data_IF_130910421192
#
_entry.id   IF_130910421192
#
_cell.length_a   1.000
_cell.length_b   1.000
_cell.length_c   1.000
_cell.angle_alpha   90.00
_cell.angle_beta   90.00
_cell.angle_gamma   90.00
#
_symmetry.space_group_name_H-M   'P 1'
#
loop_
_entity.id
_entity.type
_entity.pdbx_description
1 polymer ?
#
# COMPACT_ATOMS: atom_id res chain seq x y z
N UNK A 1 -15.07 21.99 -12.09
CA UNK A 1 -14.02 22.31 -11.13
C UNK A 1 -12.92 22.21 -12.24
N UNK A 2 -11.72 22.87 -12.19
CA UNK A 2 -10.55 22.80 -12.63
C UNK A 2 -9.76 21.04 -12.62
N UNK A 3 -10.04 20.69 -13.40
CA UNK A 3 -8.66 18.93 -13.28
C UNK A 3 -7.84 19.17 -12.81
N UNK A 4 -6.96 20.47 -12.98
CA UNK A 4 -5.78 20.14 -12.39
C UNK A 4 -5.65 20.69 -10.97
N UNK A 5 -6.83 21.52 -10.19
CA UNK A 5 -6.94 21.31 -8.38
C UNK A 5 -7.53 19.79 -8.44
N UNK A 6 -8.25 19.23 -9.08
CA UNK A 6 -8.84 18.07 -8.14
C UNK A 6 -7.18 17.18 -8.67
N UNK A 7 -6.81 17.15 -9.37
CA UNK A 7 -5.37 16.45 -9.40
C UNK A 7 -4.78 16.39 -7.49
N UNK A 8 -3.93 17.76 -7.40
CA UNK A 8 -4.09 18.34 -6.49
C UNK A 8 -4.75 17.73 -5.16
N UNK A 9 -6.07 17.93 -4.58
CA UNK A 9 -6.74 17.21 -3.66
C UNK A 9 -6.41 15.93 -3.99
N UNK A 10 -6.97 15.42 -5.24
CA UNK A 10 -5.98 13.59 -4.70
C UNK A 10 -5.10 13.66 -4.25
N UNK A 11 -3.84 13.91 -4.25
CA UNK A 11 -2.86 14.08 -4.26
C UNK A 11 -2.55 14.20 -2.63
N UNK A 12 -2.98 15.04 -1.88
CA UNK A 12 -3.15 15.85 -0.96
C UNK A 12 -3.59 14.02 0.11
N UNK A 13 -4.73 13.48 -0.31
CA UNK A 13 -5.59 12.63 -0.10
C UNK A 13 -4.34 10.83 -0.01
N UNK A 14 -3.67 11.26 -0.97
CA UNK A 14 -2.49 9.78 -0.81
C UNK A 14 -1.13 9.99 0.32
N UNK A 15 -0.77 11.26 -0.19
CA UNK A 15 0.80 11.82 0.78
C UNK A 15 0.44 12.90 2.25
N UNK A 16 -0.65 13.41 2.50
CA UNK A 16 -0.75 14.25 3.39
C UNK A 16 -1.27 13.34 4.45
N UNK A 17 -0.45 12.48 5.41
CA UNK A 17 -1.37 11.57 6.49
C UNK A 17 -0.20 12.21 7.71
N UNK A 18 0.50 13.33 7.86
CA UNK A 18 1.27 13.55 8.59
C UNK A 18 0.81 14.83 9.64
N UNK A 19 -0.52 15.10 8.78
CA UNK A 19 -1.31 15.95 9.50
C UNK A 19 -2.76 16.05 9.89
N UNK A 20 -3.22 16.16 11.26
CA UNK A 20 -4.16 16.03 11.20
C UNK A 20 -5.43 17.27 12.05
N UNK A 21 -5.79 17.46 12.39
CA UNK A 21 -6.97 18.32 12.83
C UNK A 21 -7.11 18.20 14.04
N UNK A 22 -7.39 17.21 14.52
CA UNK A 22 -7.43 16.89 16.22
C UNK A 22 -7.61 15.13 16.20
N UNK A 23 -6.89 14.60 17.08
CA UNK A 23 -6.93 13.29 17.71
C UNK A 23 -7.88 12.21 18.17
N UNK A 24 -8.39 12.86 18.85
CA UNK A 24 -9.41 12.59 19.67
C UNK A 24 -11.08 12.57 19.08
N UNK A 25 -11.93 11.59 19.13
CA UNK A 25 -12.13 10.01 19.06
C UNK A 25 -11.19 9.46 18.12
N UNK A 26 -10.76 10.53 16.73
CA UNK A 26 -10.47 9.52 16.11
C UNK A 26 -9.43 10.46 15.19
N UNK A 27 -8.04 9.95 14.80
CA UNK A 27 -7.05 10.99 14.02
C UNK A 27 -8.05 11.64 12.72
N UNK A 28 -8.23 12.67 12.95
CA UNK A 28 -9.12 13.88 12.16
C UNK A 28 -8.26 14.11 11.05
N UNK A 29 -7.37 13.55 9.68
CA UNK A 29 -6.90 13.49 8.79
C UNK A 29 -7.60 14.71 7.52
N UNK A 30 -6.32 15.00 7.30
CA UNK A 30 -7.13 16.25 6.08
C UNK A 30 -7.59 15.52 4.82
N UNK A 31 -7.49 14.83 4.56
CA UNK A 31 -7.96 13.54 3.57
C UNK A 31 -9.56 13.47 3.85
N UNK A 32 -9.87 13.62 5.14
CA UNK A 32 -11.11 13.11 5.36
C UNK A 32 -11.75 14.58 5.39
N UNK A 33 -11.49 15.91 5.84
CA UNK A 33 -11.94 17.17 4.62
C UNK A 33 -12.11 17.37 3.48
N UNK A 34 -11.20 16.52 2.69
CA UNK A 34 -11.37 16.62 1.11
C UNK A 34 -12.27 15.71 0.68
N UNK A 35 -12.82 14.61 1.27
CA UNK A 35 -13.84 14.08 1.04
C UNK A 35 -15.00 14.07 1.23
N UNK A 36 -15.27 15.09 2.61
CA UNK A 36 -16.36 16.07 3.08
C UNK A 36 -16.59 16.49 1.85
N UNK A 37 -15.67 17.49 1.18
CA UNK A 37 -16.21 18.33 0.74
C UNK A 37 -16.69 18.12 -0.90
N UNK A 38 -16.04 16.58 -1.15
CA UNK A 38 -15.96 16.62 -2.47
C UNK A 38 -17.28 15.55 -2.97
N UNK A 39 -17.99 15.05 -1.14
CA UNK A 39 -19.16 13.60 -1.43
C UNK A 39 -20.17 14.39 -1.96
N UNK A 40 -20.84 15.26 -1.49
CA UNK A 40 -22.11 16.64 -1.76
C UNK A 40 -22.17 16.16 -3.68
N UNK A 41 -21.31 17.08 -3.64
CA UNK A 41 -20.99 17.29 -5.42
C UNK A 41 -20.55 16.24 -6.14
N UNK A 42 -19.97 14.80 -6.04
CA UNK A 42 -20.17 13.25 -6.32
C UNK A 42 -21.59 12.95 -6.18
N UNK A 43 -22.11 12.89 -4.91
CA UNK A 43 -23.68 12.26 -5.00
C UNK A 43 -24.64 12.91 -6.25
N UNK A 44 -24.12 14.16 -6.09
CA UNK A 44 -25.36 14.96 -7.04
C UNK A 44 -25.04 14.95 -8.15
N UNK A 45 -23.72 14.38 -9.08
CA UNK A 45 -23.20 14.51 -10.13
C UNK A 45 -23.63 13.26 -10.38
N UNK A 46 -23.17 11.79 -9.53
CA UNK A 46 -23.48 10.24 -9.97
C UNK A 46 -24.12 9.50 -10.04
N UNK A 47 -25.26 10.25 -8.74
CA UNK A 47 -26.01 9.10 -7.51
C UNK A 47 -25.07 8.02 -6.53
N UNK A 48 -25.83 7.51 -6.12
CA UNK A 48 -25.00 6.37 -5.49
C UNK A 48 -24.40 4.69 -6.26
N UNK A 49 -23.07 4.52 -5.88
CA UNK A 49 -22.66 3.27 -7.16
C UNK A 49 -23.14 2.23 -6.11
N UNK A 50 -23.68 1.67 -6.95
CA UNK A 50 -24.33 -0.02 -6.56
C UNK A 50 -23.08 -0.88 -6.14
N UNK A 51 -21.80 -1.04 -7.13
CA UNK A 51 -20.90 -1.83 -6.53
C UNK A 51 -20.01 -1.70 -5.30
N UNK A 52 -19.83 -0.56 -5.03
CA UNK A 52 -18.86 -0.01 -3.99
C UNK A 52 -20.19 -0.50 -2.70
N UNK A 53 -20.97 -0.35 -2.70
CA UNK A 53 -22.22 -0.40 -1.49
C UNK A 53 -22.26 -2.24 -1.46
N UNK A 54 -22.59 -3.18 -2.38
CA UNK A 54 -22.59 -4.06 -2.42
C UNK A 54 -21.34 -5.00 -1.62
N UNK A 55 -20.14 -4.41 -1.85
CA UNK A 55 -18.82 -5.14 -0.90
C UNK A 55 -19.02 -4.96 0.46
N UNK A 56 -19.33 -3.69 0.77
CA UNK A 56 -19.71 -3.40 2.57
C UNK A 56 -20.63 -4.09 3.06
N UNK A 57 -21.57 -4.72 2.14
CA UNK A 57 -22.56 -5.66 2.98
C UNK A 57 -22.72 -6.30 4.05
N UNK A 58 -22.17 -7.29 3.14
CA UNK A 58 -21.29 -8.71 4.68
C UNK A 58 -20.53 -7.67 5.16
N UNK A 59 -19.55 -7.28 5.43
CA UNK A 59 -18.66 -6.52 6.10
C UNK A 59 -19.47 -6.24 7.83
N UNK A 60 -20.77 -5.19 6.68
CA UNK A 60 -21.68 -4.27 7.68
C UNK A 60 -22.30 -5.48 8.51
N UNK A 61 -23.17 -6.67 8.33
CA UNK A 61 -23.72 -7.52 9.13
C UNK A 61 -22.88 -8.13 9.42
N UNK A 62 -21.66 -8.64 9.29
CA UNK A 62 -20.46 -9.31 10.10
C UNK A 62 -20.13 -8.43 11.16
N UNK A 63 -20.21 -7.13 11.17
CA UNK A 63 -19.77 -6.25 12.26
C UNK A 63 -20.81 -6.25 13.34
N UNK A 64 -22.53 -6.28 12.77
CA UNK A 64 -23.26 -5.77 13.51
C UNK A 64 -23.33 -7.34 14.52
N UNK A 65 -23.17 -8.37 14.19
CA UNK A 65 -23.18 -9.65 14.79
C UNK A 65 -22.42 -9.76 15.22
N UNK A 66 -21.09 -9.27 15.66
CA UNK A 66 -20.00 -9.48 16.13
C UNK A 66 -19.91 -8.95 17.68
N UNK A 67 -20.70 -7.21 17.49
CA UNK A 67 -20.76 -5.99 18.38
C UNK A 67 -21.92 -6.55 19.09
N UNK A 68 -23.11 -7.58 19.01
CA UNK A 68 -24.43 -7.86 19.54
C UNK A 68 -23.59 -9.10 20.47
N UNK A 69 -22.97 -10.08 19.85
CA UNK A 69 -22.50 -10.94 20.77
C UNK A 69 -21.00 -10.56 21.97
N UNK A 70 -20.61 -9.65 21.69
CA UNK A 70 -19.48 -9.31 22.63
C UNK A 70 -17.94 -9.02 22.17
N UNK A 71 -17.73 -9.68 20.79
CA UNK A 71 -16.82 -9.76 20.02
C UNK A 71 -16.19 -8.37 19.71
N UNK A 72 -16.79 -7.30 19.34
CA UNK A 72 -16.37 -6.57 19.07
C UNK A 72 -17.38 -5.02 19.44
N UNK A 73 -16.90 -4.19 19.18
CA UNK A 73 -17.58 -2.74 20.28
C UNK A 73 -17.73 -1.65 19.39
N UNK A 74 -19.03 -0.94 19.58
CA UNK A 74 -19.48 0.39 18.41
C UNK A 74 -18.14 1.06 17.75
N UNK A 75 -17.76 2.16 18.55
CA UNK A 75 -16.57 2.63 18.22
C UNK A 75 -15.75 1.95 17.93
N UNK A 76 -15.42 0.73 18.14
CA UNK A 76 -14.53 0.53 17.01
C UNK A 76 -14.54 -0.06 15.89
N UNK A 77 -15.64 -0.92 15.26
CA UNK A 77 -16.36 -1.39 14.37
C UNK A 77 -16.83 0.78 13.27
N UNK A 78 -17.56 1.32 14.05
CA UNK A 78 -17.70 2.11 13.38
C UNK A 78 -16.23 3.12 12.63
N UNK A 79 -15.46 3.35 13.80
CA UNK A 79 -13.96 3.92 13.11
C UNK A 79 -13.53 3.51 11.84
N UNK A 80 -13.54 2.00 11.92
CA UNK A 80 -12.87 1.33 10.98
C UNK A 80 -13.60 0.95 9.98
N UNK A 81 -15.33 0.71 9.83
CA UNK A 81 -16.21 0.50 8.85
C UNK A 81 -15.98 1.82 8.22
N UNK A 82 -16.35 2.77 8.54
CA UNK A 82 -16.84 4.19 8.27
C UNK A 82 -15.75 4.91 7.45
N UNK A 83 -14.49 4.76 7.86
CA UNK A 83 -13.08 5.22 7.34
C UNK A 83 -12.78 4.24 6.09
N UNK A 84 -13.05 3.35 5.85
CA UNK A 84 -12.52 2.38 5.07
C UNK A 84 -13.61 2.31 3.91
N UNK A 85 -15.20 2.41 4.12
CA UNK A 85 -16.26 2.55 3.18
C UNK A 85 -16.27 3.95 2.85
N UNK A 86 -16.05 5.22 3.23
CA UNK A 86 -15.94 6.61 2.85
C UNK A 86 -14.68 6.63 1.94
N UNK A 87 -13.61 6.01 2.27
CA UNK A 87 -12.35 5.75 1.35
C UNK A 87 -12.31 5.44 -0.30
N UNK A 88 -12.92 4.28 0.31
CA UNK A 88 -13.42 3.22 -0.88
C UNK A 88 -14.30 4.18 -1.94
N UNK A 89 -15.52 4.64 -1.52
CA UNK A 89 -16.24 5.18 -2.34
C UNK A 89 -15.98 6.56 -3.12
N UNK A 90 -15.22 7.34 -2.31
CA UNK A 90 -14.22 8.31 -2.45
C UNK A 90 -13.66 8.27 -3.68
N UNK A 91 -12.59 7.47 -3.94
CA UNK A 91 -11.76 6.75 -4.92
C UNK A 91 -12.46 6.41 -5.82
N UNK A 92 -13.43 5.31 -6.12
CA UNK A 92 -14.46 5.00 -6.86
C UNK A 92 -14.92 6.55 -7.37
N UNK A 93 -15.73 7.32 -6.81
CA UNK A 93 -16.35 8.51 -7.66
C UNK A 93 -14.43 9.43 -7.96
N UNK A 94 -13.70 9.08 -7.90
CA UNK A 94 -12.63 9.80 -8.42
C UNK A 94 -12.22 9.38 -9.96
N UNK A 95 -12.43 7.66 -10.00
CA UNK A 95 -12.02 6.90 -11.52
C UNK A 95 -13.58 7.48 -12.15
N UNK A 96 -14.86 7.29 -11.62
CA UNK A 96 -15.78 7.93 -12.68
C UNK A 96 -15.73 9.51 -13.08
N UNK A 97 -15.23 9.81 -11.88
CA UNK A 97 -15.27 11.59 -12.38
C UNK A 97 -13.93 11.77 -13.86
N UNK A 98 -12.97 10.52 -13.92
CA UNK A 98 -11.73 10.34 -14.57
C UNK A 98 -11.88 9.62 -16.02
N UNK A 99 -13.50 9.00 -16.16
CA UNK A 99 -13.95 8.44 -16.92
C UNK A 99 -12.74 7.31 -16.82
N UNK A 100 -12.59 6.50 -15.92
CA UNK A 100 -11.64 5.26 -15.61
C UNK A 100 -10.66 5.69 -16.50
N UNK A 101 -10.12 6.50 -16.53
CA UNK A 101 -8.54 6.88 -17.18
C UNK A 101 -7.73 6.58 -16.86
N UNK A 102 -7.32 5.03 -16.32
CA UNK A 102 -6.09 4.76 -15.22
C UNK A 102 -4.76 5.34 -15.64
N UNK A 103 -4.21 5.56 -16.74
CA UNK A 103 -2.89 5.79 -17.21
C UNK A 103 -2.75 7.27 -16.84
N UNK A 104 -3.81 8.29 -16.43
CA UNK A 104 -3.86 9.41 -16.62
C UNK A 104 -3.79 9.35 -14.87
N UNK A 105 -4.36 9.36 -14.22
CA UNK A 105 -4.26 9.12 -12.74
C UNK A 105 -3.00 8.73 -12.36
N UNK A 106 -2.67 7.55 -13.23
CA UNK A 106 -0.67 6.92 -12.72
C UNK A 106 -0.02 7.60 -12.89
N UNK A 107 -0.44 8.38 -13.89
CA UNK A 107 1.00 9.54 -14.25
C UNK A 107 0.96 10.94 -13.48
N UNK A 108 -0.08 11.26 -12.88
CA UNK A 108 -0.23 12.25 -11.86
C UNK A 108 0.09 11.69 -10.47
N UNK A 109 0.05 10.39 -9.57
CA UNK A 109 0.65 9.75 -8.77
C UNK A 109 2.01 9.73 -9.05
N UNK A 110 2.53 9.81 -9.98
CA UNK A 110 4.17 9.28 -10.45
C UNK A 110 4.46 10.68 -10.18
N UNK A 111 3.93 11.72 -10.74
CA UNK A 111 4.54 13.02 -10.42
C UNK A 111 4.18 13.38 -8.73
N UNK A 112 3.47 13.46 -8.71
CA UNK A 112 3.77 13.76 -7.16
C UNK A 112 4.45 12.81 -6.09
N UNK A 113 4.71 11.36 -6.03
CA UNK A 113 5.68 10.83 -6.02
C UNK A 113 7.02 11.46 -6.42
N UNK A 114 7.14 11.87 -7.25
CA UNK A 114 8.42 12.30 -7.30
C UNK A 114 9.13 13.91 -6.60
N UNK A 115 7.73 14.33 -6.33
CA UNK A 115 7.75 15.84 -5.57
C UNK A 115 8.82 15.49 -3.84
N UNK A 116 7.59 14.57 -3.87
CA UNK A 116 7.86 13.74 -2.08
C UNK A 116 8.82 13.20 -2.13
N UNK A 117 9.93 12.44 -2.73
CA UNK A 117 10.98 12.36 -3.12
C UNK A 117 12.39 13.18 -3.15
N UNK A 118 11.86 14.30 -3.52
CA UNK A 118 12.59 15.08 -3.86
C UNK A 118 12.36 15.96 -2.79
N UNK A 119 11.58 16.48 -2.20
CA UNK A 119 11.48 16.68 -1.03
C UNK A 119 12.15 16.00 -0.03
N UNK A 120 12.15 14.77 -0.01
CA UNK A 120 12.78 13.45 0.81
C UNK A 120 14.60 13.92 0.85
N UNK A 121 14.91 13.68 -0.44
CA UNK A 121 16.23 14.00 -0.77
C UNK A 121 16.86 15.59 -0.05
N UNK A 122 15.98 16.78 -0.40
CA UNK A 122 16.42 17.98 0.34
C UNK A 122 16.27 17.66 1.82
N UNK A 123 15.88 16.52 2.34
CA UNK A 123 15.58 16.50 3.87
C UNK A 123 16.92 16.07 4.40
N UNK A 124 17.48 14.75 3.62
CA UNK A 124 18.86 13.90 4.03
C UNK A 124 19.81 15.17 4.06
N UNK A 125 19.98 16.10 2.59
CA UNK A 125 21.23 17.20 2.54
C UNK A 125 21.04 18.50 3.68
N UNK A 126 19.59 18.09 3.91
CA UNK A 126 19.50 19.90 5.15
C UNK A 126 20.08 19.20 6.49
N UNK A 127 19.50 17.87 6.91
CA UNK A 127 20.30 16.91 7.92
C UNK A 127 22.22 17.02 8.04
N UNK A 128 22.68 16.93 6.91
CA UNK A 128 24.02 16.75 7.00
C UNK A 128 24.40 18.03 6.82
N UNK A 129 24.13 19.62 6.33
CA UNK A 129 24.98 20.48 6.38
C UNK A 129 23.99 21.50 7.73
N UNK A 130 23.41 20.58 8.65
CA UNK A 130 22.64 21.04 9.94
C UNK A 130 21.90 22.43 9.86
N UNK A 131 20.88 22.19 8.53
CA UNK A 131 19.67 23.06 8.44
C UNK A 131 18.33 22.46 9.05
N UNK A 132 18.07 22.93 9.98
CA UNK A 132 17.23 21.96 10.98
C UNK A 132 15.62 22.06 10.32
N UNK A 133 15.06 23.99 9.68
CA UNK A 133 13.93 23.25 8.96
C UNK A 133 13.86 22.64 7.88
N UNK A 134 15.25 22.73 6.75
CA UNK A 134 15.38 21.65 6.16
C UNK A 134 14.80 20.04 5.96
N UNK A 135 15.13 19.83 7.65
CA UNK A 135 15.11 18.44 7.73
C UNK A 135 14.19 18.18 8.60
N UNK A 136 13.57 18.71 9.58
CA UNK A 136 12.55 18.92 10.32
C UNK A 136 11.54 19.62 9.93
N UNK A 137 10.50 18.85 9.64
CA UNK A 137 9.56 18.94 8.99
C UNK A 137 8.11 19.28 9.49
N UNK A 138 8.03 18.94 10.87
CA UNK A 138 6.99 19.51 11.92
C UNK A 138 7.27 20.73 12.10
N UNK A 139 7.71 21.81 11.91
CA UNK A 139 7.80 23.30 11.55
C UNK A 139 6.82 23.55 10.80
N UNK A 140 6.17 23.00 9.91
CA UNK A 140 5.23 23.29 8.75
C UNK A 140 4.20 22.65 8.82
N UNK A 141 3.73 22.46 10.37
CA UNK A 141 1.99 21.95 11.14
C UNK A 141 1.62 20.42 10.65
N UNK A 142 3.21 19.20 10.59
CA UNK A 142 2.76 18.06 10.32
C UNK A 142 2.90 17.43 11.58
N UNK A 143 1.89 17.73 12.32
CA UNK A 143 2.22 17.26 13.66
C UNK A 143 2.02 15.71 14.20
N UNK A 144 1.94 14.89 13.45
CA UNK A 144 2.28 13.10 13.20
C UNK A 144 3.85 13.06 13.06
N UNK A 145 4.15 14.10 12.52
CA UNK A 145 5.20 13.89 11.84
C UNK A 145 6.88 13.74 12.38
N UNK A 146 7.67 12.89 12.77
CA UNK A 146 8.93 12.74 13.23
C UNK A 146 10.04 12.02 12.57
N UNK A 147 11.65 12.73 12.81
CA UNK A 147 12.45 11.70 12.29
C UNK A 147 12.87 10.68 13.49
N UNK A 148 13.31 9.47 12.35
CA UNK A 148 14.07 8.59 12.97
C UNK A 148 15.63 8.37 12.86
N UNK A 149 16.42 8.23 13.71
CA UNK A 149 18.00 8.15 13.51
C UNK A 149 18.07 7.07 13.41
N UNK A 150 19.31 6.72 12.52
CA UNK A 150 19.41 5.54 12.04
C UNK A 150 20.88 5.78 11.46
N UNK A 151 21.93 4.72 11.39
CA UNK A 151 23.43 5.01 12.00
C UNK A 151 24.24 5.62 11.40
N UNK A 152 24.04 6.55 10.36
CA UNK A 152 24.66 7.27 9.62
C UNK A 152 24.10 8.64 9.51
N UNK A 153 22.88 8.90 10.16
CA UNK A 153 22.00 10.33 10.36
C UNK A 153 20.60 9.79 10.25
N UNK A 154 19.59 10.55 9.81
CA UNK A 154 18.68 10.28 9.45
C UNK A 154 17.74 9.34 8.62
N UNK A 155 16.51 8.82 8.79
CA UNK A 155 15.76 7.62 8.07
C UNK A 155 15.33 9.02 6.69
N UNK A 156 15.21 8.59 5.70
CA UNK A 156 14.63 9.53 4.62
C UNK A 156 12.96 9.10 5.06
N UNK A 157 11.73 9.86 5.13
CA UNK A 157 10.50 9.92 5.24
C UNK A 157 9.66 11.15 4.30
N UNK A 158 10.54 11.85 4.37
CA UNK A 158 10.17 13.10 3.86
C UNK A 158 8.35 13.81 4.30
N UNK A 159 7.89 13.95 3.61
CA UNK A 159 6.44 14.29 4.47
C UNK A 159 5.67 13.31 5.04
N UNK A 160 6.02 12.35 5.34
CA UNK A 160 5.01 10.86 5.93
C UNK A 160 5.81 10.92 7.22
N UNK A 161 4.53 10.29 8.41
CA UNK A 161 5.15 10.16 9.72
C UNK A 161 6.46 9.41 9.81
N UNK A 162 6.25 8.25 9.08
CA UNK A 162 7.73 7.56 8.87
C UNK A 162 7.87 6.61 7.68
N UNK A 163 9.52 6.54 7.85
CA UNK A 163 10.11 5.89 6.38
C UNK A 163 9.47 4.61 5.91
N UNK A 164 8.78 3.65 6.76
CA UNK A 164 7.92 2.80 6.33
C UNK A 164 6.61 3.08 5.16
N UNK A 165 5.91 4.34 6.08
CA UNK A 165 5.19 4.38 4.93
C UNK A 165 5.60 4.99 3.98
N UNK A 166 6.28 6.16 4.01
CA UNK A 166 6.83 6.51 2.82
C UNK A 166 7.66 5.53 1.35
N UNK A 167 8.17 4.52 1.97
CA UNK A 167 8.55 3.51 1.45
C UNK A 167 7.21 2.51 0.63
N UNK A 168 6.41 2.41 1.43
CA UNK A 168 5.35 1.89 0.73
C UNK A 168 4.22 2.19 0.11
N UNK A 169 4.01 3.85 0.06
CA UNK A 169 3.60 4.40 -0.76
C UNK A 169 3.80 4.74 -2.18
N UNK A 170 5.36 4.85 -1.90
CA UNK A 170 6.05 5.15 -3.18
C UNK A 170 6.80 3.97 -4.19
N UNK A 171 6.10 2.75 -3.49
CA UNK A 171 6.13 1.57 -3.95
C UNK A 171 6.44 1.82 -5.69
N UNK A 172 4.79 2.26 -6.34
CA UNK A 172 4.84 1.49 -7.10
C UNK A 172 5.78 2.69 -8.17
N UNK A 173 5.59 4.09 -7.69
CA UNK A 173 6.94 4.92 -8.62
C UNK A 173 8.46 3.97 -8.28
N UNK A 174 8.60 3.46 -7.35
CA UNK A 174 10.18 2.96 -7.17
C UNK A 174 9.78 2.06 -8.38
N UNK A 175 9.18 0.93 -8.63
CA UNK A 175 9.15 -0.13 -9.66
C UNK A 175 9.28 0.33 -10.91
N UNK A 176 8.29 1.71 -11.68
CA UNK A 176 8.58 2.45 -12.88
C UNK A 176 9.78 2.61 -13.01
N UNK A 177 10.75 3.28 -11.78
CA UNK A 177 11.89 4.02 -12.15
C UNK A 177 12.75 3.20 -12.39
N UNK A 178 12.88 1.84 -11.49
CA UNK A 178 13.82 0.62 -11.82
C UNK A 178 13.59 0.10 -12.75
N UNK A 179 12.79 -0.13 -13.02
CA UNK A 179 12.23 -0.83 -14.73
C UNK A 179 12.70 0.11 -15.56
N UNK A 180 12.58 1.49 -15.52
CA UNK A 180 13.41 2.50 -16.25
C UNK A 180 14.83 2.83 -16.28
N UNK A 181 15.08 2.25 -15.21
CA UNK A 181 16.99 2.74 -15.74
C UNK A 181 17.37 1.25 -15.86
N UNK A 182 17.12 0.07 -15.61
CA UNK A 182 17.38 -1.23 -16.03
C UNK A 182 16.97 -1.54 -17.89
N UNK A 183 15.79 -1.07 -18.43
CA UNK A 183 15.98 -0.82 -19.60
C UNK A 183 15.98 0.23 -20.22
N UNK A 184 17.24 1.16 -19.34
CA UNK A 184 17.13 2.46 -20.34
C UNK A 184 15.97 3.32 -21.24
N UNK A 185 14.69 2.84 -20.72
CA UNK A 185 14.07 3.49 -21.54
C UNK A 185 12.71 3.79 -20.37
N UNK A 186 12.72 5.48 -20.83
CA UNK A 186 11.95 5.59 -19.88
C UNK A 186 10.32 6.51 -20.01
N UNK A 187 9.86 5.33 -19.60
CA UNK A 187 7.93 4.99 -19.85
C UNK A 187 7.43 5.98 -18.66
N UNK A 188 6.38 7.15 -18.50
CA UNK A 188 5.60 7.59 -17.57
C UNK A 188 6.52 8.60 -16.96
N UNK A 189 7.85 8.66 -16.47
CA UNK A 189 8.74 9.47 -16.07
C UNK A 189 10.35 9.65 -16.69
N UNK A 190 10.80 10.76 -17.12
CA UNK A 190 11.57 10.94 -17.40
C UNK A 190 12.95 10.01 -16.49
N UNK A 191 14.23 10.20 -16.68
CA UNK A 191 15.76 9.97 -16.15
C UNK A 191 15.87 10.39 -14.67
N UNK A 192 15.91 11.65 -14.66
CA UNK A 192 15.94 12.62 -13.62
C UNK A 192 15.29 12.32 -12.47
N UNK A 193 14.06 12.14 -12.62
CA UNK A 193 12.59 11.42 -11.87
C UNK A 193 13.25 10.30 -11.15
N UNK A 194 13.48 9.24 -12.03
CA UNK A 194 13.70 7.68 -12.33
C UNK A 194 14.94 7.71 -10.76
N UNK A 195 15.84 7.85 -11.15
CA UNK A 195 16.99 8.69 -10.43
C UNK A 195 16.48 9.19 -8.73
N UNK A 196 15.86 10.24 -8.76
CA UNK A 196 15.65 10.75 -7.46
C UNK A 196 15.14 9.47 -6.88
N UNK A 197 13.66 9.48 -7.64
CA UNK A 197 12.76 8.21 -6.48
C UNK A 197 13.52 7.07 -5.94
N UNK A 198 14.55 6.60 -6.95
CA UNK A 198 15.10 5.47 -6.49
C UNK A 198 16.34 5.73 -5.58
N UNK A 199 16.94 6.78 -5.43
CA UNK A 199 17.99 7.32 -4.69
C UNK A 199 16.89 7.68 -2.81
N UNK A 200 16.02 8.08 -3.03
CA UNK A 200 15.00 8.62 -2.10
C UNK A 200 14.55 7.00 -1.30
N UNK A 201 14.27 5.91 -2.35
CA UNK A 201 13.46 4.87 -1.75
C UNK A 201 14.37 3.73 -0.90
N UNK A 202 16.15 4.23 -1.36
CA UNK A 202 16.78 3.12 -0.96
C UNK A 202 17.07 3.91 0.15
N UNK A 203 17.40 5.28 0.78
CA UNK A 203 17.51 6.46 2.10
C UNK A 203 16.66 6.07 3.03
N UNK A 204 15.36 5.27 2.64
CA UNK A 204 14.52 4.88 3.99
C UNK A 204 15.15 4.18 4.41
N UNK A 205 16.32 3.16 4.29
CA UNK A 205 16.64 1.88 5.49
C UNK A 205 15.05 1.57 6.04
N UNK A 206 14.02 1.56 5.34
CA UNK A 206 13.21 0.54 6.35
C UNK A 206 12.70 -1.16 5.51
N UNK A 207 12.65 -1.63 6.62
CA UNK A 207 12.48 -3.15 5.97
C UNK A 207 11.18 -3.49 5.61
N UNK A 208 10.01 -2.13 5.13
CA UNK A 208 9.29 -2.13 4.27
C UNK A 208 9.59 -1.89 2.76
N UNK A 209 10.79 -0.74 3.00
CA UNK A 209 11.69 -0.61 1.42
C UNK A 209 12.27 -1.40 1.12
N UNK A 210 13.47 -2.55 1.62
CA UNK A 210 14.29 -3.65 1.46
C UNK A 210 13.31 -4.48 0.95
N UNK A 211 11.77 -4.85 1.60
CA UNK A 211 10.79 -5.97 0.95
C UNK A 211 10.44 -5.69 -0.44
N UNK A 212 10.40 -4.11 -0.47
CA UNK A 212 9.76 -3.68 -1.74
C UNK A 212 11.00 -3.99 -2.89
N UNK A 213 11.76 -3.53 -2.90
CA UNK A 213 13.03 -3.63 -3.68
C UNK A 213 12.77 -5.36 -4.08
N UNK A 214 13.08 -6.07 -3.06
CA UNK A 214 13.19 -7.80 -3.50
C UNK A 214 11.76 -8.19 -3.83
N UNK A 215 10.61 -7.56 -3.95
CA UNK A 215 9.43 -8.07 -4.45
C UNK A 215 9.70 -7.48 -6.24
N UNK A 216 10.41 -5.98 -6.36
CA UNK A 216 9.91 -5.38 -7.24
C UNK A 216 11.19 -6.40 -8.32
N UNK A 217 12.35 -6.60 -7.46
CA UNK A 217 13.04 -7.74 -8.05
C UNK A 217 12.40 -8.51 -9.21
N UNK A 218 11.80 -9.15 -8.30
CA UNK A 218 10.80 -10.49 -8.61
C UNK A 218 10.04 -10.41 -9.69
N UNK A 219 9.07 -9.22 -9.86
CA UNK A 219 8.67 -8.97 -10.98
C UNK A 219 8.87 -8.69 -12.28
N UNK A 220 10.31 -7.65 -11.53
CA UNK A 220 11.43 -7.98 -12.98
C UNK A 220 11.83 -9.58 -13.77
N UNK A 221 12.18 -9.78 -12.98
CA UNK A 221 12.36 -11.43 -12.95
C UNK A 221 11.31 -12.16 -14.00
N UNK A 222 10.22 -12.46 -13.24
CA UNK A 222 8.41 -12.67 -13.56
C UNK A 222 8.69 -12.11 -15.11
N UNK A 223 8.56 -10.85 -15.86
CA UNK A 223 8.20 -10.54 -16.84
C UNK A 223 9.36 -10.45 -17.82
N UNK A 224 10.54 -10.54 -17.50
CA UNK A 224 11.56 -10.07 -18.54
C UNK A 224 12.18 -11.72 -18.60
N UNK A 225 11.94 -12.68 -17.87
CA UNK A 225 12.76 -14.35 -17.99
C UNK A 225 13.43 -14.59 -16.69
N UNK A 226 13.49 -15.47 -16.08
CA UNK A 226 13.83 -15.58 -14.78
C UNK A 226 15.31 -15.79 -14.49
N UNK A 227 15.36 -16.85 -15.76
CA UNK A 227 16.85 -17.43 -15.99
C UNK A 227 18.22 -16.30 -16.48
N UNK A 228 17.65 -15.36 -17.01
CA UNK A 228 18.52 -14.65 -17.65
C UNK A 228 19.10 -13.38 -17.00
N UNK A 229 18.57 -13.36 -15.61
CA UNK A 229 18.70 -12.37 -14.58
C UNK A 229 18.88 -12.59 -13.64
N UNK A 230 18.98 -14.06 -13.19
CA UNK A 230 18.43 -14.83 -11.59
C UNK A 230 20.62 -14.73 -11.63
N UNK A 231 21.11 -14.99 -12.77
CA UNK A 231 22.68 -14.69 -12.39
C UNK A 231 23.38 -13.31 -12.15
N UNK A 232 22.56 -12.53 -12.27
CA UNK A 232 22.56 -11.32 -11.72
C UNK A 232 22.53 -10.47 -10.23
N UNK A 233 21.35 -11.26 -10.49
CA UNK A 233 20.60 -10.37 -9.23
C UNK A 233 20.47 -11.33 -7.80
N UNK A 234 20.99 -12.77 -8.40
CA UNK A 234 21.65 -13.45 -7.17
C UNK A 234 22.97 -13.13 -6.40
N UNK A 235 24.14 -12.86 -7.22
CA UNK A 235 25.34 -12.34 -6.47
C UNK A 235 24.64 -10.50 -6.12
N UNK A 236 24.56 -9.88 -6.61
CA UNK A 236 23.98 -8.39 -6.18
C UNK A 236 23.28 -8.57 -5.05
N UNK A 237 22.02 -9.67 -4.43
CA UNK A 237 21.24 -9.96 -3.55
C UNK A 237 22.36 -10.00 -2.39
N UNK A 238 23.31 -11.26 -2.71
CA UNK A 238 24.01 -12.10 -1.65
C UNK A 238 25.20 -10.71 -1.42
N UNK A 239 26.10 -10.52 -2.24
CA UNK A 239 26.97 -9.36 -1.76
C UNK A 239 26.03 -8.34 -1.09
N UNK A 240 24.99 -7.76 -1.60
CA UNK A 240 24.42 -6.59 -0.91
C UNK A 240 24.00 -6.90 0.65
N UNK A 241 23.57 -8.22 0.83
CA UNK A 241 23.15 -8.37 2.03
C UNK A 241 24.20 -8.46 3.22
N UNK A 242 25.28 -9.37 2.36
CA UNK A 242 26.45 -9.26 3.05
C UNK A 242 27.32 -8.24 3.68
N UNK A 243 26.99 -7.18 2.57
CA UNK A 243 27.76 -6.21 2.91
C UNK A 243 26.96 -5.45 3.88
N UNK A 244 25.27 -5.25 3.95
CA UNK A 244 24.55 -4.96 4.82
C UNK A 244 24.75 -5.29 6.27
N UNK A 245 24.72 -6.95 6.20
CA UNK A 245 25.03 -7.34 7.69
C UNK A 245 26.19 -7.36 8.28
N UNK A 246 27.75 -7.39 7.41
CA UNK A 246 28.49 -6.92 8.15
C UNK A 246 29.44 -5.37 8.47
N UNK A 247 28.42 -4.28 7.88
CA UNK A 247 28.33 -3.21 8.11
C UNK A 247 27.38 -1.99 8.67
N UNK A 248 26.00 -2.49 8.56
CA UNK A 248 25.04 -1.69 9.24
C UNK A 248 24.62 -2.85 10.42
N UNK A 249 24.98 -2.65 11.51
CA UNK A 249 24.65 -2.81 13.48
C UNK A 249 23.17 -3.07 13.21
N UNK A 250 22.24 -1.92 12.73
CA UNK A 250 20.67 -2.32 13.02
C UNK A 250 20.04 -3.05 11.89
N UNK A 251 20.70 -3.15 10.27
CA UNK A 251 20.10 -4.46 9.67
C UNK A 251 20.91 -5.90 10.16
N UNK A 252 21.90 -6.14 11.27
CA UNK A 252 22.75 -7.69 11.56
C UNK A 252 21.63 -7.68 13.07
N UNK A 253 21.31 -7.04 13.61
CA UNK A 253 20.38 -7.15 15.08
C UNK A 253 18.84 -7.32 14.68
N UNK A 254 18.24 -6.63 13.41
CA UNK A 254 17.10 -7.14 12.70
C UNK A 254 17.08 -8.48 11.92
N UNK A 255 18.16 -8.87 11.60
CA UNK A 255 18.36 -10.04 10.79
C UNK A 255 18.37 -11.26 11.95
N UNK A 256 19.46 -11.11 12.83
CA UNK A 256 19.60 -12.06 13.69
C UNK A 256 18.47 -12.26 14.93
N UNK A 257 17.68 -11.28 15.17
CA UNK A 257 16.83 -10.87 15.92
C UNK A 257 15.64 -12.05 15.32
N UNK A 258 15.48 -11.97 14.11
CA UNK A 258 14.49 -12.62 13.51
C UNK A 258 14.65 -14.30 13.27
N UNK A 259 16.02 -14.44 13.41
CA UNK A 259 16.17 -16.39 13.39
C UNK A 259 16.10 -16.39 14.79
N UNK A 260 16.66 -15.87 15.96
CA UNK A 260 16.23 -16.43 17.28
C UNK A 260 14.93 -16.27 17.59
N UNK A 261 13.79 -15.44 17.11
CA UNK A 261 12.21 -16.46 16.71
C UNK A 261 11.84 -17.56 16.47
N UNK A 262 12.87 -17.67 15.48
CA UNK A 262 12.32 -19.35 14.99
C UNK A 262 13.43 -20.13 15.56
N UNK A 263 14.08 -20.03 16.39
CA UNK A 263 14.99 -20.93 17.06
C UNK A 263 14.71 -21.12 18.40
N UNK A 264 13.86 -20.05 19.00
CA UNK A 264 13.38 -20.40 20.29
C UNK A 264 12.20 -21.60 20.26
N UNK A 265 12.78 -22.28 21.20
CA UNK A 265 11.85 -23.65 21.75
C UNK A 265 11.22 -22.94 22.69
N UNK A 266 9.88 -21.96 22.66
CA UNK A 266 8.89 -21.54 22.97
C UNK A 266 9.09 -20.39 24.42
N UNK A 267 10.65 -20.20 24.52
CA UNK A 267 10.70 -19.53 25.45
C UNK A 267 11.42 -18.35 25.12
N UNK A 268 10.55 -17.22 24.28
CA UNK A 268 11.19 -15.88 23.78
C UNK A 268 10.86 -14.73 24.77
N UNK A 269 12.23 -14.59 24.98
CA UNK A 269 13.33 -13.31 26.10
C UNK A 269 13.05 -12.23 25.34
N UNK A 270 11.81 -11.41 25.19
CA UNK A 270 11.58 -10.28 24.72
C UNK A 270 12.47 -9.24 25.04
N UNK A 271 13.88 -9.32 25.24
CA UNK A 271 14.96 -8.35 25.99
C UNK A 271 15.79 -8.52 24.58
N UNK A 272 16.03 -9.75 24.08
CA UNK A 272 16.73 -9.94 23.67
C UNK A 272 16.55 -9.58 21.88
N UNK A 273 15.18 -9.53 21.32
CA UNK A 273 14.51 -9.90 19.88
C UNK A 273 14.59 -8.10 19.54
N UNK A 274 15.12 -8.05 18.14
CA UNK A 274 14.86 -6.64 17.28
C UNK A 274 13.30 -6.27 17.60
N UNK A 275 12.44 -5.08 18.28
CA UNK A 275 11.09 -4.64 18.47
C UNK A 275 10.02 -4.77 17.23
N UNK A 276 10.57 -4.94 16.14
CA UNK A 276 10.00 -4.73 14.65
C UNK A 276 9.63 -6.04 14.43
N UNK A 277 10.57 -7.03 14.43
CA UNK A 277 10.53 -8.82 14.55
C UNK A 277 9.63 -9.38 15.72
N UNK A 278 9.93 -9.03 16.36
CA UNK A 278 8.80 -9.17 17.88
C UNK A 278 6.83 -8.82 17.60
N UNK A 279 7.29 -7.45 17.48
CA UNK A 279 5.46 -7.01 17.14
C UNK A 279 4.77 -7.78 16.25
N UNK A 280 5.67 -8.31 15.00
CA UNK A 280 5.26 -9.20 13.91
C UNK A 280 4.75 -10.59 14.14
N UNK A 281 5.82 -10.99 15.00
CA UNK A 281 5.56 -12.02 15.52
C UNK A 281 4.61 -12.31 16.91
N UNK A 282 4.28 -10.88 17.72
CA UNK A 282 3.03 -11.04 18.48
C UNK A 282 1.90 -10.90 17.82
N UNK A 283 1.76 -10.14 16.53
CA UNK A 283 0.48 -9.58 15.65
C UNK A 283 0.03 -11.00 15.51
N UNK A 284 0.86 -11.83 14.52
CA UNK A 284 0.65 -13.27 14.04
C UNK A 284 0.33 -14.21 15.29
N UNK A 285 0.80 -14.14 16.41
CA UNK A 285 0.03 -15.15 17.09
C UNK A 285 -0.99 -15.24 17.37
N UNK A 286 -1.29 -13.55 17.63
CA UNK A 286 -2.66 -13.07 18.24
C UNK A 286 -3.96 -13.01 17.14
N UNK A 287 -3.62 -13.34 15.93
CA UNK A 287 -4.30 -13.10 14.50
C UNK A 287 -4.58 -14.40 14.22
N UNK A 288 -3.17 -15.75 14.74
CA UNK A 288 -3.83 -17.29 14.45
C UNK A 288 -4.52 -17.82 15.75
N UNK A 289 -4.20 -17.00 16.98
CA UNK A 289 -5.36 -17.89 18.03
C UNK A 289 -6.90 -17.07 17.52
N UNK A 290 -6.70 -15.94 17.36
CA UNK A 290 -8.64 -15.42 16.76
C UNK A 290 -8.71 -16.18 15.79
N UNK A 291 -7.85 -16.44 14.79
CA UNK A 291 -8.48 -17.21 13.28
C UNK A 291 -8.83 -18.70 13.84
N UNK A 292 -8.21 -19.25 14.40
CA UNK A 292 -8.71 -20.98 14.77
C UNK A 292 -9.55 -20.63 15.53
N UNK A 293 -10.42 -19.57 16.48
CA UNK A 293 -11.49 -19.74 16.96
C UNK A 293 -13.08 -19.17 16.45
N UNK A 294 -12.09 -18.23 14.98
CA UNK A 294 -13.28 -17.57 14.18
C UNK A 294 -12.66 -17.09 12.96
N UNK A 295 -12.87 -18.66 12.23
CA UNK A 295 -11.82 -18.85 10.79
C UNK A 295 -12.73 -18.49 9.47
N UNK A 296 -14.02 -18.40 9.20
CA UNK A 296 -14.74 -17.85 8.68
C UNK A 296 -14.59 -16.69 8.07
N UNK A 297 -15.21 -15.45 9.14
CA UNK A 297 -15.80 -14.24 8.91
C UNK A 297 -14.72 -13.76 10.13
N UNK A 298 -14.35 -14.23 11.04
CA UNK A 298 -13.33 -13.19 11.55
C UNK A 298 -13.88 -13.21 12.79
N UNK A 299 -13.65 -11.81 13.45
CA UNK A 299 -14.22 -11.29 14.41
C UNK A 299 -15.06 -9.58 14.32
N UNK A 300 -14.91 -8.75 13.47
CA UNK A 300 -15.35 -8.33 12.51
C UNK A 300 -14.42 -6.84 12.41
N UNK A 301 -14.84 -6.13 11.63
CA UNK A 301 -13.87 -5.03 11.49
C UNK A 301 -13.73 -4.02 12.25
N UNK A 302 -12.05 -3.58 12.80
CA UNK A 302 -12.23 -3.13 13.94
C UNK A 302 -11.46 -3.72 15.17
N UNK A 303 -11.59 -5.00 15.13
CA UNK A 303 -12.23 -5.79 16.19
C UNK A 303 -10.60 -6.27 16.96
N UNK A 304 -9.01 -6.18 15.93
CA UNK A 304 -7.74 -6.85 16.20
C UNK A 304 -7.79 -6.01 17.34
N UNK A 305 -7.79 -5.04 17.92
CA UNK A 305 -7.45 -4.47 19.09
C UNK A 305 -7.64 -5.52 20.38
N UNK A 306 -9.06 -5.82 20.49
CA UNK A 306 -9.95 -6.84 21.37
C UNK A 306 -8.98 -8.17 21.35
N UNK A 307 -8.59 -8.83 20.43
CA UNK A 307 -7.71 -10.13 20.37
C UNK A 307 -6.22 -9.82 20.76
N UNK A 308 -5.61 -8.55 20.60
CA UNK A 308 -4.42 -8.33 21.21
C UNK A 308 -4.63 -7.96 23.07
N UNK A 309 -6.11 -7.21 23.33
CA UNK A 309 -5.83 -7.42 24.86
C UNK A 309 -5.49 -9.16 25.26
N UNK A 310 -6.76 -10.22 24.31
CA UNK A 310 -7.03 -11.46 24.77
C UNK A 310 -5.90 -12.36 25.00
N UNK A 311 -4.45 -11.99 23.43
CA UNK A 311 -3.98 -13.23 23.46
C UNK A 311 -2.53 -12.69 22.93
N UNK A 312 -2.26 -11.30 23.88
CA UNK A 312 -1.21 -10.68 23.56
C UNK A 312 0.14 -11.65 24.33
N UNK A 313 1.04 -11.71 23.58
CA UNK A 313 2.37 -12.56 24.52
C UNK A 313 2.97 -11.39 25.50
N UNK A 314 2.76 -10.12 25.53
CA UNK A 314 3.45 -9.44 26.38
C UNK A 314 2.41 -9.45 27.70
N UNK A 315 1.40 -10.03 27.55
CA UNK A 315 0.61 -10.36 28.63
C UNK A 315 1.01 -10.95 30.02
N UNK A 316 1.92 -12.19 29.61
CA UNK A 316 2.81 -13.11 30.30
C UNK A 316 3.76 -12.34 31.18
N UNK A 317 4.42 -11.52 30.02
CA UNK A 317 5.69 -11.10 31.10
C UNK A 317 5.43 -9.50 31.50
N UNK A 318 4.28 -9.07 32.16
CA UNK A 318 4.57 -8.43 32.76
C UNK A 318 5.54 -7.00 32.18
N UNK A 319 5.84 -6.69 31.24
CA UNK A 319 6.07 -5.56 30.39
C UNK A 319 5.03 -4.45 30.29
N UNK A 320 5.54 -3.47 30.90
CA UNK A 320 5.02 -2.07 30.29
C UNK A 320 4.59 -2.21 28.68
N UNK A 321 3.13 -1.81 28.97
CA UNK A 321 2.07 -1.70 27.52
C UNK A 321 2.82 -1.09 26.43
N UNK A 322 4.01 -0.83 25.83
CA UNK A 322 3.91 -0.86 24.56
C UNK A 322 2.99 -1.27 23.46
N UNK A 323 2.18 -0.02 22.53
CA UNK A 323 1.30 -0.73 21.94
C UNK A 323 1.85 -0.91 20.67
N UNK A 324 2.48 -2.50 20.71
CA UNK A 324 2.92 -2.61 19.31
C UNK A 324 1.88 -2.78 18.16
N UNK A 325 1.68 -1.96 17.40
CA UNK A 325 0.84 -1.94 16.52
C UNK A 325 -0.58 -2.93 16.65
N UNK A 326 -1.10 -2.61 18.12
CA UNK A 326 -2.23 -3.07 18.59
C UNK A 326 -3.12 -2.44 17.59
N UNK A 327 -3.76 -1.34 16.77
CA UNK A 327 -4.87 -1.05 16.09
C UNK A 327 -4.70 -1.54 14.62
N UNK A 328 -3.22 -2.00 13.77
CA UNK A 328 -3.24 -2.54 12.68
C UNK A 328 -2.97 -3.55 12.72
N UNK A 329 -2.14 -4.86 13.36
CA UNK A 329 -1.25 -5.38 13.43
C UNK A 329 -0.14 -5.55 12.67
N UNK A 330 0.40 -4.20 12.38
CA UNK A 330 1.68 -4.39 11.96
C UNK A 330 2.08 -5.57 10.02
N UNK A 331 0.46 -5.50 9.57
CA UNK A 331 0.34 -6.88 8.75
C UNK A 331 -1.44 -6.90 8.30
N UNK A 332 -1.69 -6.10 7.02
CA UNK A 332 -2.71 -6.26 6.32
C UNK A 332 -3.49 -7.50 6.18
N UNK A 333 -2.63 -8.56 6.04
CA UNK A 333 -2.97 -10.06 6.17
C UNK A 333 -3.19 -10.58 7.38
N UNK A 334 -2.55 -10.17 8.66
CA UNK A 334 -2.46 -10.28 9.86
C UNK A 334 -3.99 -9.66 10.42
N UNK A 335 -4.63 -8.66 10.25
CA UNK A 335 -5.39 -7.93 10.38
C UNK A 335 -6.90 -8.56 9.86
N UNK A 336 -6.28 -8.62 8.54
CA UNK A 336 -7.73 -9.30 7.86
C UNK A 336 -7.70 -11.10 8.16
N UNK A 337 -7.09 -11.99 8.66
CA UNK A 337 -7.22 -13.03 8.79
C UNK A 337 -7.72 -12.77 10.50
N UNK A 338 -7.57 -11.91 11.46
CA UNK A 338 -8.11 -11.67 12.30
C UNK A 338 -9.49 -11.12 12.93
N UNK A 339 -9.52 -10.11 11.61
CA UNK A 339 -10.79 -9.35 11.74
C UNK A 339 -12.12 -9.95 10.90
N UNK A 340 -11.71 -10.24 9.94
CA UNK A 340 -12.37 -11.31 8.41
C UNK A 340 -12.06 -12.71 8.35
N UNK A 341 -11.45 -13.27 8.73
CA UNK A 341 -10.98 -14.73 8.74
C UNK A 341 -10.78 -14.72 7.69
N UNK A 342 -10.56 -16.29 6.99
CA UNK A 342 -10.84 -16.51 5.49
C UNK A 342 -11.48 -15.66 4.14
N UNK A 343 -12.62 -15.17 4.75
CA UNK A 343 -13.19 -14.40 3.54
C UNK A 343 -12.61 -12.91 3.26
N UNK A 344 -11.47 -12.35 4.08
CA UNK A 344 -11.15 -11.02 3.48
C UNK A 344 -10.09 -11.11 3.38
N UNK A 345 -9.54 -12.26 3.97
CA UNK A 345 -7.88 -12.69 3.53
C UNK A 345 -8.22 -13.37 2.12
N UNK A 346 -9.01 -14.30 1.28
CA UNK A 346 -9.52 -14.85 0.61
C UNK A 346 -10.03 -13.86 -0.81
N UNK A 347 -11.01 -12.99 -0.52
CA UNK A 347 -11.27 -12.19 -1.50
C UNK A 347 -10.07 -10.93 -1.61
N UNK A 348 -8.68 -10.86 -0.65
CA UNK A 348 -7.79 -9.56 -0.83
C UNK A 348 -7.22 -10.27 -1.96
N UNK A 349 -6.90 -11.96 -1.72
CA UNK A 349 -5.84 -12.72 -2.52
C UNK A 349 -6.59 -12.85 -3.90
N UNK A 350 -8.16 -13.16 -3.92
CA UNK A 350 -8.83 -12.84 -5.27
C UNK A 350 -8.62 -11.71 -6.39
N UNK A 351 -8.74 -10.63 -5.29
CA UNK A 351 -8.40 -9.33 -5.89
C UNK A 351 -6.78 -9.41 -6.89
N UNK A 352 -5.89 -9.72 -6.36
CA UNK A 352 -4.38 -9.39 -5.80
C UNK A 352 -4.25 -10.45 -7.15
N UNK A 353 -4.32 -11.65 -7.63
CA UNK A 353 -4.29 -12.86 -8.54
C UNK A 353 -5.42 -12.53 -9.71
N UNK A 354 -6.67 -12.39 -9.60
CA UNK A 354 -7.58 -12.21 -10.58
C UNK A 354 -7.51 -10.69 -11.41
N UNK A 355 -6.44 -10.16 -11.17
CA UNK A 355 -6.24 -9.09 -11.68
C UNK A 355 -5.01 -8.83 -12.16
N UNK A 356 -4.27 -9.53 -11.86
CA UNK A 356 -2.68 -8.94 -12.73
C UNK A 356 -2.69 -9.22 -13.55
N UNK A 357 -1.78 -8.47 -14.20
CA UNK A 357 -1.80 -8.64 -15.74
C UNK A 357 0.19 -8.38 -15.68
N UNK A 358 0.49 -9.47 -16.44
CA UNK A 358 1.94 -9.55 -16.78
C UNK A 358 2.13 -8.99 -18.92
N UNK A 359 3.50 -9.22 -18.76
CA UNK A 359 3.53 -8.36 -19.96
C UNK A 359 3.54 -9.57 -21.24
N UNK A 360 2.69 -10.73 -21.25
CA UNK A 360 2.81 -11.57 -22.12
C UNK A 360 1.17 -11.70 -22.85
N UNK A 361 0.59 -10.70 -21.50
CA UNK A 361 -1.10 -10.55 -21.50
C UNK A 361 -1.55 -9.70 -21.82
N UNK A 362 -1.02 -8.88 -21.95
CA UNK A 362 -1.29 -6.94 -22.56
C UNK A 362 -1.06 -6.92 -23.64
N UNK A 363 -1.74 -5.85 -24.31
CA UNK A 363 -1.60 -5.12 -25.89
C UNK A 363 -0.65 -3.85 -25.54
N UNK A 364 -0.95 -3.13 -24.42
CA UNK A 364 -0.30 -1.61 -24.46
C UNK A 364 0.97 -2.21 -23.29
N UNK A 365 2.44 -1.98 -23.44
CA UNK A 365 3.34 -1.95 -22.46
C UNK A 365 3.04 -1.39 -20.90
N UNK A 366 2.64 -0.14 -21.37
CA UNK A 366 1.61 0.68 -19.73
C UNK A 366 0.85 -0.06 -18.92
N UNK A 367 -0.04 -0.94 -19.58
CA UNK A 367 -0.91 -1.85 -18.68
C UNK A 367 -0.44 -2.72 -17.69
N UNK A 368 0.58 -3.48 -18.20
CA UNK A 368 1.58 -4.47 -17.43
C UNK A 368 2.16 -3.71 -16.43
N UNK A 369 3.28 -2.70 -16.55
CA UNK A 369 3.67 -1.95 -15.79
C UNK A 369 3.06 -1.42 -14.46
N UNK A 370 1.80 -0.80 -15.05
CA UNK A 370 0.84 -0.34 -13.83
C UNK A 370 0.53 -0.96 -12.73
N UNK A 371 -0.01 -2.13 -13.68
CA UNK A 371 -0.49 -3.57 -12.87
C UNK A 371 0.55 -4.28 -12.08
N UNK A 372 1.96 -4.26 -12.21
CA UNK A 372 2.87 -4.59 -11.28
C UNK A 372 3.65 -3.62 -10.43
N UNK A 373 3.43 -2.23 -10.33
CA UNK A 373 3.40 -1.60 -9.92
C UNK A 373 2.36 -1.67 -8.43
N UNK A 374 1.37 -1.84 -8.92
CA UNK A 374 0.19 -1.54 -7.55
C UNK A 374 0.29 -2.93 -6.95
N UNK A 375 0.88 -3.89 -7.82
CA UNK A 375 0.83 -5.62 -6.76
C UNK A 375 1.93 -5.14 -6.27
N UNK A 376 2.83 -4.55 -6.19
CA UNK A 376 3.67 -4.49 -5.03
C UNK A 376 3.34 -3.60 -4.45
N UNK A 377 2.46 -2.58 -4.09
CA UNK A 377 1.84 -1.98 -3.13
C UNK A 377 1.02 -2.51 -2.07
N UNK A 378 0.53 -3.28 -3.15
CA UNK A 378 -1.01 -4.52 -2.41
C UNK A 378 0.05 -5.58 -1.99
N UNK A 379 0.75 -5.88 -2.25
CA UNK A 379 1.89 -7.08 -1.37
C UNK A 379 2.61 -6.44 -0.28
N UNK A 380 2.99 -5.24 -0.22
CA UNK A 380 3.69 -4.87 0.34
C UNK A 380 2.43 -4.27 1.95
N UNK A 381 1.61 -3.95 1.49
CA UNK A 381 0.32 -3.56 2.94
C UNK A 381 -0.12 -5.12 3.48
N UNK A 382 0.13 -6.55 2.39
CA UNK A 382 -0.59 -7.31 3.34
C UNK A 382 0.68 -7.68 4.22
N UNK A 383 2.01 -7.87 3.88
CA UNK A 383 3.02 -8.16 4.36
C UNK A 383 3.55 -7.17 5.31
N UNK A 384 3.23 -5.87 5.36
CA UNK A 384 3.75 -4.88 6.67
C UNK A 384 3.51 -3.76 6.75
N UNK A 385 1.96 -3.59 6.39
CA UNK A 385 1.19 -2.40 6.87
C UNK A 385 -0.08 -2.83 7.01
N UNK A 386 -0.66 -2.74 8.70
CA UNK A 386 -1.90 -3.14 8.96
C UNK A 386 -3.01 -2.37 8.58
N UNK A 387 -3.02 -0.72 7.54
CA UNK A 387 -4.11 0.29 7.35
C UNK A 387 -4.76 -0.25 6.30
N UNK A 388 -6.46 -0.39 6.49
CA UNK A 388 -7.39 -0.78 5.37
C UNK A 388 -7.78 0.61 4.14
N UNK A 389 -7.26 1.88 4.36
CA UNK A 389 -8.03 2.98 3.99
C UNK A 389 -6.50 4.09 3.92
N UNK A 390 -5.90 4.05 5.12
CA UNK A 390 -4.73 5.48 4.82
C UNK A 390 -3.83 5.51 3.65
N UNK A 391 -3.28 6.39 3.61
CA UNK A 391 -2.48 6.72 2.21
C UNK A 391 -3.29 6.43 1.19
N UNK A 392 -3.90 6.47 0.27
CA UNK A 392 -4.95 6.17 -0.41
C UNK A 392 -4.99 4.83 -1.22
N UNK A 393 -4.84 3.86 -0.06
CA UNK A 393 -4.45 2.39 -0.30
C UNK A 393 -5.71 2.37 -1.26
N UNK A 394 -7.21 2.19 -0.95
CA UNK A 394 -8.56 1.79 -1.91
C UNK A 394 -8.06 2.96 -3.31
N UNK A 395 -7.37 3.73 -3.58
CA UNK A 395 -6.67 4.41 -4.71
C UNK A 395 -6.23 3.61 -5.85
N UNK A 396 -4.85 2.87 -4.89
CA UNK A 396 -4.80 1.69 -6.07
C UNK A 396 -4.91 0.27 -6.00
N UNK A 397 -6.21 0.06 -5.04
CA UNK A 397 -6.74 -1.44 -5.28
C UNK A 397 -7.91 -0.95 -6.58
N UNK A 398 -8.36 0.20 -6.87
CA UNK A 398 -9.83 0.92 -7.48
C UNK A 398 -8.63 1.23 -9.14
N UNK A 399 -7.46 1.49 -9.09
CA UNK A 399 -6.16 1.62 -10.15
C UNK A 399 -6.27 0.46 -10.52
N UNK A 400 -6.04 -0.85 -9.95
CA UNK A 400 -5.59 -2.25 -10.15
C UNK A 400 -6.76 -2.97 -11.21
N UNK A 401 -8.10 -2.36 -10.50
CA UNK A 401 -9.26 -3.28 -10.75
C UNK A 401 -9.29 -2.78 -12.31
N UNK A 402 -9.13 -1.41 -12.60
CA UNK A 402 -9.72 -0.86 -13.39
C UNK A 402 -8.81 -0.05 -14.60
N UNK A 403 -7.55 -0.96 -14.67
CA UNK A 403 -6.51 -1.37 -15.68
C UNK A 403 -6.57 -2.59 -15.86
N UNK A 404 -7.06 -3.56 -15.13
CA UNK A 404 -7.26 -4.92 -16.00
C UNK A 404 -8.62 -4.78 -16.50
N UNK A 405 -9.52 -4.45 -16.20
CA UNK A 405 -10.75 -4.14 -16.57
C UNK A 405 -10.84 -3.66 -18.09
N UNK A 406 -10.19 -2.13 -18.33
CA UNK A 406 -9.22 -1.72 -19.64
C UNK A 406 -8.86 -2.74 -20.68
N UNK A 407 -7.89 -3.19 -19.89
CA UNK A 407 -7.33 -4.74 -20.76
C UNK A 407 -8.01 -5.37 -21.33
N UNK A 408 -9.03 -6.14 -20.50
CA UNK A 408 -10.16 -7.40 -21.10
C UNK A 408 -11.01 -6.43 -22.11
N UNK A 409 -11.39 -5.49 -21.66
CA UNK A 409 -12.16 -4.72 -22.41
C UNK A 409 -11.73 -4.60 -24.19
N UNK A 410 -10.55 -4.03 -24.14
CA UNK A 410 -9.60 -4.09 -25.25
C UNK A 410 -9.28 -5.27 -26.32
N UNK A 411 -9.05 -6.47 -25.18
CA UNK A 411 -9.07 -7.64 -25.86
C UNK A 411 -10.45 -8.55 -26.52
N UNK A 412 -11.42 -7.82 -26.05
CA UNK A 412 -12.47 -8.35 -26.05
C UNK A 412 -13.15 -8.13 -27.44
N UNK A 413 -12.73 -6.33 -28.16
CA UNK A 413 -12.68 -5.59 -28.78
C UNK A 413 -12.36 -6.11 -30.08
N UNK A 414 -11.14 -6.93 -30.02
CA UNK A 414 -10.18 -7.31 -31.12
C UNK A 414 -11.26 -9.05 -31.57
N UNK A 415 -11.60 -9.64 -30.08
CA UNK A 415 -11.74 -10.97 -30.74
C UNK A 415 -12.88 -10.83 -31.79
N UNK A 416 -13.71 -9.75 -31.76
CA UNK A 416 -15.08 -9.40 -32.43
C UNK A 416 -14.07 -9.71 -33.78
N UNK A 417 -14.75 -10.34 -34.51
CA UNK A 417 -14.49 -10.23 -36.38
C UNK A 417 -15.19 -8.99 -36.52
N UNK A 418 -14.45 -7.94 -37.84
CA UNK A 418 -15.18 -7.40 -38.40
C UNK A 418 -16.32 -7.37 -38.68
N UNK A 419 -17.70 -6.32 -38.04
CA UNK A 419 -19.17 -6.56 -38.92
C UNK A 419 -18.40 -6.21 -40.42
N UNK A 420 -18.65 -7.36 -41.44
CA UNK A 420 -18.99 -6.85 -42.97
C UNK A 420 -20.08 -6.45 -42.96
N UNK A 421 -20.04 -4.96 -43.02
CA UNK A 421 -21.54 -4.01 -43.76
C UNK A 421 -20.59 -4.44 -44.86
N UNK A 422 -21.74 -4.95 -45.93
CA UNK A 422 -21.51 -5.29 -47.27
C UNK A 422 -21.62 -4.01 -47.93
N UNK A 423 -20.42 -3.72 -49.02
CA UNK A 423 -20.57 -2.61 -49.43
C UNK A 423 -22.11 -2.31 -50.55
N UNK A 424 -22.80 -1.43 -50.18
CA UNK A 424 -23.99 -0.99 -51.77
C UNK A 424 -24.07 -0.98 -52.43
N UNK A 425 -22.79 -0.59 -52.96
CA UNK A 425 -22.77 -0.26 -54.39
C UNK A 425 -21.78 -1.54 -55.23
N UNK A 426 -21.56 -2.42 -54.50
CA UNK A 426 -21.40 -3.78 -55.27
C UNK A 426 -22.67 -4.60 -55.68
N UNK A 427 -23.43 -4.54 -55.32
CA UNK A 427 -24.69 -5.15 -55.80
C UNK A 427 -25.21 -4.33 -57.13
N UNK A 428 -24.89 -2.99 -57.80
CA UNK A 428 -25.28 -2.12 -58.50
C UNK A 428 -25.17 -2.42 -59.86
N UNK A 429 -23.57 -3.70 -60.07
CA UNK A 429 -22.73 -3.84 -61.11
C UNK A 429 -23.23 -5.19 -61.65
N UNK A 430 -24.16 -5.86 -61.15
CA UNK A 430 -24.42 -7.01 -61.82
C UNK A 430 -25.81 -7.21 -62.17
N UNK A 431 -26.40 -6.44 -62.78
CA UNK A 431 -27.84 -6.17 -63.48
C UNK A 431 -27.65 -5.06 -64.77
#
# INVERSE_FOLDING_TARGET
MNRQFLHILIQITIFLYSFYFFREPFEGYLAYLVYLILFPFFILKFGIPKLPILIFIPLLLSGIIYILIGMNTVPLFIKIFAGFFLSVLFYYYVFRLFEFEVKELFTYYLKGATIVSAIGIIQIISFQVGFEYGYNLAHFGLNKWSYTSGGTGIRLNSIFSEPSYFASVIAPAFFVALLNVVRRKFVFIGRTASIIIIAAYILTFSSVGILGIFIAVLFLLLNFGFVRYVFIFVPVFYFGFYFAYNNIEEFRDRFDGTLDIFSADGEVNSYDIHGSSFVLFNNWHIASENFVRNPIIGTGLGSHPIAFDKYSLTNAVGVIQINFNKADANSMFLRLLSETGIYGVGLMLFILVRHYLYRGKTREQEQWIISNALALIILLNLLRQGHYFLHGFPFFIWMYYFNWKKNREHMAEIAEPPIFVPNPNLEAKSS
#
